data_IF_837050126796
#
_entry.id   IF_837050126796
#
_cell.length_a   1.000
_cell.length_b   1.000
_cell.length_c   1.000
_cell.angle_alpha   90.00
_cell.angle_beta   90.00
_cell.angle_gamma   90.00
#
_symmetry.space_group_name_H-M   'P 1'
#
loop_
_entity.id
_entity.type
_entity.pdbx_description
1 polymer ?
#
# COMPACT_ATOMS: atom_id res chain seq x y z
N UNK A 1 -14.45 -24.05 -0.37
CA UNK A 1 -15.50 -23.13 -1.12
C UNK A 1 -16.04 -23.19 -0.19
N UNK A 2 -17.08 -22.30 1.12
CA UNK A 2 -18.17 -22.30 2.02
C UNK A 2 -18.88 -22.56 0.64
N UNK A 3 -20.19 -23.84 1.40
CA UNK A 3 -21.29 -24.19 0.15
C UNK A 3 -22.71 -22.30 0.34
N UNK A 4 -21.97 -22.14 1.39
CA UNK A 4 -22.86 -20.82 1.93
C UNK A 4 -22.31 -19.10 0.96
N UNK A 5 -21.27 -19.53 0.01
CA UNK A 5 -21.42 -18.15 -0.72
C UNK A 5 -21.99 -18.16 -1.99
N UNK A 6 -22.95 -17.49 -2.61
CA UNK A 6 -23.58 -17.53 -3.74
C UNK A 6 -25.08 -17.94 -3.35
N UNK A 7 -25.35 -18.49 -2.62
CA UNK A 7 -26.95 -18.93 -1.56
C UNK A 7 -27.42 -17.84 -0.84
N UNK A 8 -26.73 -16.94 -0.86
CA UNK A 8 -27.98 -16.01 0.81
C UNK A 8 -28.66 -15.59 0.23
N UNK A 9 -29.86 -14.55 0.73
CA UNK A 9 -30.71 -14.27 0.82
C UNK A 9 -29.86 -12.24 -0.03
N UNK A 10 -30.62 -12.04 -1.31
CA UNK A 10 -30.09 -10.70 -1.68
C UNK A 10 -30.18 -9.78 -0.74
N UNK A 11 -30.74 -10.11 0.19
CA UNK A 11 -31.45 -8.56 1.66
C UNK A 11 -29.93 -8.92 2.25
N UNK A 12 -29.39 -9.80 2.46
CA UNK A 12 -28.24 -9.91 3.21
C UNK A 12 -26.68 -10.02 2.74
N UNK A 13 -27.18 -9.96 1.61
CA UNK A 13 -25.94 -9.71 0.47
C UNK A 13 -25.99 -7.68 0.41
N UNK A 14 -27.33 -7.19 0.60
CA UNK A 14 -27.28 -5.78 0.28
C UNK A 14 -26.77 -5.14 2.05
N UNK A 15 -27.60 -5.92 2.93
CA UNK A 15 -26.81 -5.39 4.11
C UNK A 15 -25.36 -5.40 4.64
N UNK A 16 -24.60 -6.27 3.99
CA UNK A 16 -23.49 -6.61 4.62
C UNK A 16 -22.76 -5.79 3.33
N UNK A 17 -23.00 -5.22 2.17
CA UNK A 17 -22.43 -4.56 1.86
C UNK A 17 -22.46 -3.14 1.90
N UNK A 18 -23.79 -2.79 2.64
CA UNK A 18 -24.00 -1.25 3.06
C UNK A 18 -22.74 -1.39 4.66
N UNK A 19 -23.07 -2.11 5.05
CA UNK A 19 -21.87 -2.73 6.38
C UNK A 19 -20.48 -2.02 6.44
N UNK A 20 -20.24 -2.67 5.36
CA UNK A 20 -18.80 -2.73 5.16
C UNK A 20 -18.68 -1.02 4.38
N UNK A 21 -19.30 -0.37 3.41
CA UNK A 21 -19.27 0.84 3.39
C UNK A 21 -19.08 1.72 4.20
N UNK A 22 -19.78 1.47 5.40
CA UNK A 22 -20.22 1.94 6.66
C UNK A 22 -19.01 2.05 7.51
N UNK A 23 -18.60 0.68 7.74
CA UNK A 23 -17.63 0.81 8.34
C UNK A 23 -16.02 1.00 8.06
N UNK A 24 -15.80 1.19 6.44
CA UNK A 24 -14.63 2.12 5.66
C UNK A 24 -14.67 3.27 5.98
N UNK A 25 -16.02 3.68 6.08
CA UNK A 25 -16.22 5.38 6.03
C UNK A 25 -15.76 5.78 7.75
N UNK A 26 -16.19 4.95 8.39
CA UNK A 26 -16.11 4.85 9.97
C UNK A 26 -14.34 4.76 10.64
N UNK A 27 -13.92 3.79 9.56
CA UNK A 27 -12.28 3.22 9.94
C UNK A 27 -11.63 4.83 9.32
N UNK A 28 -11.86 4.82 8.16
CA UNK A 28 -11.05 6.09 7.56
C UNK A 28 -10.81 7.36 8.38
N UNK A 29 -11.74 7.72 9.12
CA UNK A 29 -12.15 9.27 9.99
C UNK A 29 -11.33 8.33 11.41
N UNK A 30 -11.73 6.89 11.99
CA UNK A 30 -10.16 6.77 12.82
C UNK A 30 -9.04 6.94 12.35
N UNK A 31 -8.73 6.02 11.68
CA UNK A 31 -7.25 6.24 11.11
C UNK A 31 -6.61 8.07 10.98
N UNK A 32 -7.18 8.69 10.42
CA UNK A 32 -6.85 10.03 10.48
C UNK A 32 -6.97 10.60 11.57
N UNK A 33 -7.54 10.42 12.87
CA UNK A 33 -7.59 10.58 14.03
C UNK A 33 -6.16 10.00 14.90
N UNK A 34 -6.45 8.86 14.38
CA UNK A 34 -5.13 7.76 15.08
C UNK A 34 -3.83 8.29 14.34
N UNK A 35 -3.37 8.47 13.60
CA UNK A 35 -2.47 9.10 12.94
C UNK A 35 -1.78 10.16 13.54
N UNK A 36 -3.04 11.45 13.54
CA UNK A 36 -2.49 12.63 13.90
C UNK A 36 -1.64 12.53 15.96
N UNK A 37 -2.84 11.47 16.28
CA UNK A 37 -2.49 11.03 17.66
C UNK A 37 -1.09 10.50 18.33
N UNK A 38 -0.48 9.37 17.23
CA UNK A 38 0.85 8.81 17.39
C UNK A 38 1.83 9.68 16.92
N UNK A 39 1.84 10.11 15.71
CA UNK A 39 2.65 11.70 14.99
C UNK A 39 3.06 12.44 16.05
N UNK A 40 1.86 13.06 16.62
CA UNK A 40 2.06 14.23 18.16
C UNK A 40 2.73 13.09 19.25
N UNK A 41 2.73 12.09 19.73
CA UNK A 41 3.28 11.31 20.79
C UNK A 41 4.68 11.06 20.18
N UNK A 42 5.23 10.84 19.15
CA UNK A 42 6.35 10.35 18.76
C UNK A 42 7.02 11.93 18.68
N UNK A 43 6.63 13.04 18.15
CA UNK A 43 7.31 14.10 18.19
C UNK A 43 6.83 15.15 19.34
N UNK A 44 6.49 14.18 20.90
CA UNK A 44 6.90 15.03 22.03
C UNK A 44 5.78 16.48 21.94
N UNK A 45 4.64 16.23 21.11
CA UNK A 45 4.12 17.25 21.28
C UNK A 45 1.90 16.32 21.37
N UNK A 46 1.18 17.55 22.03
CA UNK A 46 -0.07 16.65 22.32
C UNK A 46 -0.83 16.49 20.80
N UNK A 47 -1.75 15.53 20.85
CA UNK A 47 -2.34 15.69 19.84
C UNK A 47 -3.75 16.43 19.71
N UNK A 48 -4.23 15.93 18.84
CA UNK A 48 -5.69 17.04 18.88
C UNK A 48 -7.08 16.17 20.59
N UNK A 49 -6.88 17.24 20.63
CA UNK A 49 -7.41 17.42 22.39
C UNK A 49 -8.85 17.92 22.36
N UNK A 50 -9.37 18.86 21.61
CA UNK A 50 -10.33 19.83 21.75
C UNK A 50 -11.76 19.34 21.48
N UNK A 51 -11.46 19.26 20.03
CA UNK A 51 -13.00 18.50 19.41
C UNK A 51 -13.76 17.03 19.96
N UNK A 52 -14.09 16.94 21.13
CA UNK A 52 -14.63 16.12 21.45
C UNK A 52 -14.04 15.53 22.59
N UNK A 53 -14.59 13.92 22.98
CA UNK A 53 -13.55 13.03 24.22
C UNK A 53 -12.35 12.39 22.99
N UNK A 54 -11.39 13.04 23.88
CA UNK A 54 -10.22 12.90 23.04
C UNK A 54 -9.33 12.84 21.72
N UNK A 55 -10.47 14.27 21.35
CA UNK A 55 -10.67 15.00 19.76
C UNK A 55 -10.79 14.12 18.67
N UNK A 56 -11.93 13.19 18.82
CA UNK A 56 -12.53 11.92 17.89
C UNK A 56 -13.51 12.66 17.11
N UNK A 57 -14.29 13.93 17.87
CA UNK A 57 -14.85 14.19 16.72
C UNK A 57 -14.58 15.69 15.36
N UNK A 58 -12.76 15.74 15.78
CA UNK A 58 -11.87 16.14 14.83
C UNK A 58 -12.27 15.70 13.29
N UNK A 59 -11.92 14.69 12.86
CA UNK A 59 -12.33 13.74 11.29
C UNK A 59 -13.58 13.70 11.07
N UNK A 60 -14.72 14.21 11.97
CA UNK A 60 -16.11 14.38 11.58
C UNK A 60 -16.45 15.49 10.95
N UNK A 61 -15.91 17.03 11.99
CA UNK A 61 -15.76 18.55 11.78
C UNK A 61 -15.44 18.80 10.27
N UNK A 62 -13.54 17.76 9.48
CA UNK A 62 -13.17 17.92 8.65
C UNK A 62 -13.37 18.18 7.51
N UNK A 63 -14.45 16.30 7.98
CA UNK A 63 -15.78 15.75 6.95
C UNK A 63 -16.65 17.13 6.10
N UNK A 64 -16.79 17.65 7.60
CA UNK A 64 -18.14 18.38 6.94
C UNK A 64 -17.80 19.55 6.92
N UNK A 65 -16.45 20.38 6.92
CA UNK A 65 -15.99 21.44 6.66
C UNK A 65 -15.73 21.24 5.00
N UNK A 66 -15.24 20.32 4.61
CA UNK A 66 -14.62 19.72 3.08
C UNK A 66 -15.76 19.64 2.61
N UNK A 67 -17.27 19.17 2.60
CA UNK A 67 -18.89 19.23 2.27
C UNK A 67 -19.26 20.50 1.85
N UNK A 68 -18.97 21.35 3.34
CA UNK A 68 -19.79 22.93 3.13
C UNK A 68 -18.53 23.69 1.93
N UNK A 69 -17.37 23.32 1.67
CA UNK A 69 -16.22 23.75 0.91
C UNK A 69 -16.81 24.09 -0.26
N UNK A 70 -16.45 25.34 -1.19
CA UNK A 70 -17.07 25.56 -2.49
C UNK A 70 -15.80 24.56 -3.20
N UNK A 71 -16.53 24.38 -4.08
CA UNK A 71 -16.14 23.29 -5.10
C UNK A 71 -15.92 24.12 -6.51
N UNK A 72 -14.63 23.95 -6.97
CA UNK A 72 -14.15 25.00 -8.21
C UNK A 72 -14.02 23.92 -8.88
N UNK A 73 -14.46 24.28 -10.32
CA UNK A 73 -13.89 23.97 -11.77
C UNK A 73 -13.01 24.23 -12.14
N UNK A 74 -11.58 24.01 -12.62
CA UNK A 74 -10.86 25.10 -13.17
C UNK A 74 -11.11 24.82 -14.54
N UNK A 75 -10.72 26.37 -15.40
CA UNK A 75 -11.78 26.63 -16.87
C UNK A 75 -10.49 25.80 -17.71
N UNK A 76 -9.12 25.56 -17.54
CA UNK A 76 -8.28 24.53 -18.36
C UNK A 76 -8.68 22.97 -18.23
N UNK A 77 -9.59 22.85 -17.34
CA UNK A 77 -10.03 21.57 -17.37
C UNK A 77 -10.49 20.85 -18.19
N UNK A 78 -9.85 19.38 -18.21
CA UNK A 78 -11.47 18.45 -18.94
C UNK A 78 -12.71 18.09 -17.75
N UNK A 79 -13.34 18.86 -18.41
CA UNK A 79 -14.60 18.75 -17.22
C UNK A 79 -15.42 16.92 -17.11
N UNK A 80 -15.36 16.46 -17.87
CA UNK A 80 -15.19 15.11 -17.60
C UNK A 80 -14.78 14.41 -17.15
N UNK A 81 -13.47 14.37 -17.31
CA UNK A 81 -12.53 13.61 -16.43
C UNK A 81 -12.05 13.88 -15.19
N UNK A 82 -12.02 15.30 -15.06
CA UNK A 82 -12.06 15.99 -13.74
C UNK A 82 -12.85 15.32 -12.66
N UNK A 83 -14.26 15.28 -13.08
CA UNK A 83 -15.29 14.73 -12.13
C UNK A 83 -14.81 13.06 -11.87
N UNK A 84 -14.91 12.73 -13.13
CA UNK A 84 -14.33 11.49 -13.20
C UNK A 84 -13.40 10.39 -12.06
N UNK A 85 -12.23 10.84 -12.61
CA UNK A 85 -10.80 10.56 -11.68
C UNK A 85 -10.96 10.59 -10.16
N UNK A 86 -11.96 11.12 -9.07
CA UNK A 86 -11.85 10.46 -8.21
C UNK A 86 -12.73 9.37 -7.92
N UNK A 87 -13.72 9.59 -8.88
CA UNK A 87 -14.85 8.51 -8.35
C UNK A 87 -13.88 7.10 -8.52
N UNK A 88 -13.44 7.06 -10.03
CA UNK A 88 -12.38 5.55 -10.84
C UNK A 88 -11.46 5.73 -10.03
N UNK A 89 -10.74 6.52 -8.51
CA UNK A 89 -9.74 6.18 -7.83
C UNK A 89 -11.14 5.42 -6.58
N UNK A 90 -11.67 5.85 -5.92
CA UNK A 90 -12.71 5.48 -4.80
C UNK A 90 -13.72 4.28 -5.10
N UNK A 91 -13.71 4.24 -6.27
CA UNK A 91 -14.63 3.05 -6.50
C UNK A 91 -14.04 1.52 -6.06
N UNK A 92 -12.82 1.61 -6.52
CA UNK A 92 -11.75 0.38 -6.64
C UNK A 92 -11.32 -0.26 -5.07
N UNK A 93 -11.21 0.89 -4.37
CA UNK A 93 -10.94 1.23 -3.34
C UNK A 93 -12.25 0.71 -2.36
N UNK A 94 -13.27 0.63 -2.57
CA UNK A 94 -14.37 -0.13 -1.68
C UNK A 94 -14.20 -1.39 -2.51
N UNK A 95 -14.59 -1.38 -3.71
CA UNK A 95 -14.68 -3.04 -4.13
C UNK A 95 -13.73 -3.85 -3.62
N UNK A 96 -12.42 -3.49 -3.00
CA UNK A 96 -11.26 -4.60 -2.73
C UNK A 96 -11.78 -5.39 -1.61
N UNK A 97 -12.75 -4.74 -0.16
CA UNK A 97 -12.96 -5.01 0.36
C UNK A 97 -13.94 -6.22 0.31
N UNK A 98 -14.73 -6.22 -0.91
CA UNK A 98 -15.63 -7.52 -1.21
C UNK A 98 -15.08 -9.10 -1.00
N UNK A 99 -14.06 -9.24 -0.95
CA UNK A 99 -13.47 -10.41 -0.97
C UNK A 99 -12.36 -10.73 -0.04
N UNK A 100 -11.93 -9.55 1.21
CA UNK A 100 -11.56 -9.62 2.16
C UNK A 100 -12.26 -10.15 3.41
N UNK A 101 -11.92 -11.44 4.12
CA UNK A 101 -12.33 -12.28 5.27
C UNK A 101 -11.96 -11.43 6.77
N UNK A 102 -13.68 -10.78 7.48
CA UNK A 102 -12.97 -10.50 8.57
C UNK A 102 -13.53 -11.51 9.67
N UNK A 103 -13.90 -12.56 9.55
CA UNK A 103 -13.89 -13.46 10.77
C UNK A 103 -14.73 -15.07 9.91
N UNK A 104 -14.81 -15.58 11.25
CA UNK A 104 -15.69 -16.80 10.26
C UNK A 104 -17.00 -17.22 9.99
N UNK A 105 -17.53 -18.23 9.86
CA UNK A 105 -19.01 -17.97 8.90
C UNK A 105 -19.59 -17.35 10.88
N UNK A 106 -20.74 -16.67 11.24
CA UNK A 106 -21.32 -16.21 12.64
C UNK A 106 -22.56 -16.38 12.01
N UNK A 107 -23.95 -16.47 12.94
CA UNK A 107 -25.21 -16.18 12.80
C UNK A 107 -25.54 -14.66 12.92
N UNK A 108 -26.09 -14.25 12.09
CA UNK A 108 -27.07 -12.63 12.12
C UNK A 108 -27.35 -12.51 13.47
N UNK A 109 -27.38 -11.23 14.29
CA UNK A 109 -27.87 -11.08 15.38
C UNK A 109 -29.57 -11.15 15.05
N UNK A 110 -30.33 -11.51 15.90
CA UNK A 110 -32.00 -11.78 15.60
C UNK A 110 -32.34 -12.51 14.32
N UNK A 111 -31.42 -13.26 13.41
CA UNK A 111 -31.82 -13.62 12.45
C UNK A 111 -31.25 -15.44 12.47
N UNK A 112 -31.79 -16.57 12.02
CA UNK A 112 -31.57 -18.05 12.03
C UNK A 112 -30.23 -18.13 10.67
N UNK A 113 -30.39 -16.90 10.13
CA UNK A 113 -28.78 -17.35 8.83
C UNK A 113 -27.46 -16.85 9.49
N UNK A 114 -26.83 -17.83 9.15
CA UNK A 114 -25.69 -18.17 9.21
C UNK A 114 -24.60 -17.74 7.77
N UNK A 115 -23.86 -16.56 8.34
CA UNK A 115 -22.98 -16.28 7.19
C UNK A 115 -22.06 -15.78 7.49
N UNK A 116 -20.90 -15.97 6.24
CA UNK A 116 -19.61 -16.00 6.68
C UNK A 116 -19.17 -14.07 6.77
N UNK A 117 -18.36 -13.92 7.53
CA UNK A 117 -18.14 -12.23 7.36
C UNK A 117 -17.03 -11.92 6.50
N UNK A 118 -17.91 -11.95 5.19
CA UNK A 118 -17.07 -11.91 4.01
C UNK A 118 -18.33 -11.93 2.94
N UNK A 119 -18.32 -10.87 2.10
CA UNK A 119 -19.30 -9.92 1.51
C UNK A 119 -19.30 -11.37 0.36
N UNK A 120 -18.28 -11.86 -0.43
CA UNK A 120 -18.14 -12.99 -1.12
C UNK A 120 -16.52 -13.53 -1.44
N UNK A 121 -16.70 -14.74 -1.69
CA UNK A 121 -15.56 -15.80 -2.33
C UNK A 121 -15.02 -16.02 -3.71
N UNK A 122 -14.09 -15.27 -4.26
CA UNK A 122 -13.56 -16.10 -5.54
C UNK A 122 -12.83 -17.13 -5.48
N UNK A 123 -12.66 -17.76 -6.44
CA UNK A 123 -11.23 -19.09 -6.70
C UNK A 123 -10.23 -17.82 -6.77
N UNK A 124 -10.60 -16.49 -7.73
CA UNK A 124 -9.29 -15.74 -7.94
C UNK A 124 -9.24 -14.69 -7.09
N UNK A 125 -9.57 -14.78 -5.33
CA UNK A 125 -9.54 -13.84 -5.02
C UNK A 125 -8.93 -12.25 -4.99
N UNK A 126 -7.13 -12.74 -4.98
CA UNK A 126 -6.12 -12.42 -4.44
C UNK A 126 -6.14 -11.03 -6.01
N UNK A 127 -6.38 -11.82 -6.76
CA UNK A 127 -6.25 -11.38 -8.46
C UNK A 127 -7.27 -10.44 -8.55
N UNK A 128 -8.21 -10.51 -8.02
CA UNK A 128 -9.21 -9.52 -8.32
C UNK A 128 -8.91 -8.15 -7.76
N UNK A 129 -8.64 -8.82 -6.21
CA UNK A 129 -7.94 -6.91 -5.95
C UNK A 129 -6.74 -5.95 -6.79
N UNK A 130 -5.89 -7.17 -6.72
CA UNK A 130 -4.79 -6.71 -8.25
C UNK A 130 -5.54 -5.78 -9.18
N UNK A 131 -6.38 -6.55 -9.59
CA UNK A 131 -7.09 -6.14 -10.89
C UNK A 131 -7.41 -4.74 -10.26
N UNK A 132 -8.27 -4.97 -9.75
CA UNK A 132 -9.26 -3.62 -9.44
C UNK A 132 -8.31 -2.50 -8.40
N UNK A 133 -7.61 -2.77 -7.62
CA UNK A 133 -6.49 -1.76 -7.04
C UNK A 133 -5.31 -1.17 -8.66
N UNK A 134 -5.53 -1.68 -9.39
CA UNK A 134 -4.72 -1.34 -10.79
C UNK A 134 -5.30 -0.15 -11.36
N UNK A 135 -6.88 -0.40 -11.19
CA UNK A 135 -7.57 0.82 -11.81
C UNK A 135 -8.01 2.06 -11.02
N UNK A 136 -7.38 1.95 -10.05
CA UNK A 136 -7.06 3.17 -9.55
C UNK A 136 -6.18 4.30 -9.31
N UNK A 137 -5.03 3.70 -9.90
CA UNK A 137 -3.45 4.31 -10.33
C UNK A 137 -4.71 5.39 -11.69
N UNK A 138 -5.44 4.09 -12.46
CA UNK A 138 -5.54 5.41 -14.01
C UNK A 138 -6.27 6.07 -13.31
N UNK A 139 -7.37 6.27 -11.97
CA UNK A 139 -7.75 7.60 -11.46
C UNK A 139 -6.93 9.09 -10.85
N UNK A 140 -6.00 8.27 -10.83
CA UNK A 140 -4.34 9.14 -10.25
C UNK A 140 -3.82 9.62 -11.64
N UNK A 141 -3.52 9.29 -12.74
CA UNK A 141 -3.30 9.59 -13.90
C UNK A 141 -4.30 10.37 -14.40
N UNK A 142 -5.38 10.10 -14.54
CA UNK A 142 -6.41 10.93 -15.55
C UNK A 142 -6.89 12.02 -14.36
N UNK A 143 -6.60 12.40 -12.99
CA UNK A 143 -6.74 13.30 -12.30
C UNK A 143 -5.29 14.48 -12.70
N UNK A 144 -4.17 14.25 -12.92
CA UNK A 144 -3.19 14.72 -13.19
C UNK A 144 -3.39 15.49 -14.30
N UNK A 145 -3.80 14.56 -15.61
CA UNK A 145 -3.84 15.01 -16.47
C UNK A 145 -5.34 16.20 -17.16
N UNK A 146 -6.05 15.54 -16.50
CA UNK A 146 -8.05 16.65 -16.52
C UNK A 146 -7.12 17.83 -15.78
N UNK A 147 -6.46 17.84 -14.84
CA UNK A 147 -6.48 18.99 -14.40
C UNK A 147 -5.93 20.59 -14.99
N UNK A 148 -5.28 20.13 -16.19
CA UNK A 148 -4.62 21.19 -17.13
C UNK A 148 -3.61 21.52 -16.98
N UNK A 149 -2.55 21.27 -15.76
CA UNK A 149 -1.26 21.61 -15.22
C UNK A 149 -0.24 20.75 -15.57
N UNK A 150 0.74 21.42 -16.04
CA UNK A 150 1.82 20.63 -16.37
C UNK A 150 2.57 20.02 -14.93
N UNK A 151 2.21 20.81 -14.43
CA UNK A 151 2.64 20.25 -12.60
C UNK A 151 2.44 19.02 -12.03
N UNK A 152 0.88 19.17 -12.10
CA UNK A 152 -0.26 17.90 -11.87
C UNK A 152 -0.10 16.76 -12.58
N UNK A 153 -0.01 17.22 -13.90
CA UNK A 153 0.31 16.10 -14.83
C UNK A 153 1.93 15.30 -14.28
N UNK A 154 2.83 15.72 -14.48
CA UNK A 154 4.47 15.57 -13.86
C UNK A 154 4.21 14.74 -12.34
N UNK A 155 3.38 15.34 -11.45
CA UNK A 155 3.02 14.48 -10.61
C UNK A 155 2.03 13.38 -10.27
N UNK A 156 1.20 13.27 -11.02
CA UNK A 156 0.37 12.72 -11.48
C UNK A 156 0.93 10.88 -12.48
N UNK A 157 1.75 11.39 -13.05
CA UNK A 157 2.70 10.58 -13.74
C UNK A 157 3.94 9.89 -13.31
N UNK A 158 4.51 10.44 -12.40
CA UNK A 158 5.22 9.83 -11.25
C UNK A 158 5.16 9.11 -10.31
N UNK A 159 3.76 9.52 -9.80
CA UNK A 159 2.63 8.50 -8.78
C UNK A 159 2.55 7.09 -9.34
N UNK A 160 1.87 7.78 -10.56
CA UNK A 160 1.56 5.98 -10.85
C UNK A 160 2.96 5.65 -11.66
N UNK A 161 4.23 5.87 -12.38
CA UNK A 161 5.32 5.15 -12.48
C UNK A 161 5.37 4.48 -11.03
N UNK A 162 5.26 4.88 -10.15
CA UNK A 162 5.74 4.30 -8.59
C UNK A 162 4.90 3.30 -8.14
N UNK A 163 3.92 3.89 -7.93
CA UNK A 163 2.62 2.51 -7.96
C UNK A 163 2.37 1.21 -8.87
N UNK A 164 2.46 1.49 -9.57
CA UNK A 164 2.77 0.16 -10.98
C UNK A 164 4.10 -0.56 -10.79
N UNK A 165 5.36 0.01 -10.21
CA UNK A 165 6.21 -0.71 -9.91
C UNK A 165 6.15 -1.28 -9.28
N UNK A 166 5.69 -1.11 -7.91
CA UNK A 166 5.61 -1.47 -6.75
C UNK A 166 4.51 -2.77 -6.67
N UNK A 167 3.74 -2.13 -7.22
CA UNK A 167 2.54 -3.61 -7.47
C UNK A 167 3.01 -4.57 -8.24
N UNK A 168 3.52 -4.84 -9.10
CA UNK A 168 4.71 -6.18 -9.87
C UNK A 168 5.54 -6.69 -8.15
N UNK A 169 6.22 -6.01 -7.77
CA UNK A 169 6.58 -6.34 -6.62
C UNK A 169 5.74 -7.13 -5.65
N UNK A 170 4.58 -6.14 -5.53
CA UNK A 170 4.09 -6.69 -4.27
C UNK A 170 3.21 -8.10 -5.23
N UNK A 171 2.74 -8.28 -6.37
CA UNK A 171 2.00 -9.26 -7.04
C UNK A 171 3.03 -10.72 -7.27
N UNK A 172 4.58 -10.11 -7.01
CA UNK A 172 5.52 -11.13 -7.12
C UNK A 172 5.23 -12.02 -5.86
N UNK A 173 5.42 -11.76 -5.04
CA UNK A 173 5.43 -11.71 -3.29
C UNK A 173 4.29 -13.10 -3.11
N UNK A 174 2.95 -12.47 -3.93
CA UNK A 174 2.08 -13.62 -3.78
C UNK A 174 2.05 -14.63 -4.38
N UNK A 175 2.69 -15.14 -5.33
CA UNK A 175 3.03 -16.01 -6.05
C UNK A 175 3.38 -17.27 -4.75
N UNK A 176 4.46 -16.68 -4.01
CA UNK A 176 4.53 -17.98 -2.92
C UNK A 176 3.46 -18.44 -1.93
N UNK A 177 2.66 -17.54 -1.70
CA UNK A 177 1.60 -17.38 -0.68
C UNK A 177 0.73 -18.65 -1.82
N UNK A 178 0.57 -18.10 -2.40
CA UNK A 178 -0.59 -19.32 -3.79
C UNK A 178 0.16 -20.58 -3.43
N UNK A 179 1.84 -20.37 -3.88
CA UNK A 179 1.86 -22.41 -3.83
C UNK A 179 2.05 -22.57 -2.73
N UNK A 180 1.92 -21.81 -1.26
CA UNK A 180 1.86 -22.72 -0.13
C UNK A 180 0.35 -22.93 0.26
N UNK A 181 -0.52 -21.45 -0.09
CA UNK A 181 -1.76 -22.49 0.26
C UNK A 181 -2.47 -23.12 -0.85
N UNK A 182 -2.04 -23.65 -1.93
CA UNK A 182 -2.67 -24.15 -2.61
C UNK A 182 -3.99 -23.49 -3.51
N UNK A 183 -4.33 -22.28 -3.71
CA UNK A 183 -5.65 -21.45 -3.69
C UNK A 183 -4.93 -20.53 -3.86
N UNK A 184 -5.74 -19.52 -4.99
CA UNK A 184 -6.14 -17.86 -4.48
C UNK A 184 -6.97 -17.17 -3.84
N UNK A 185 -8.20 -18.15 -3.19
CA UNK A 185 -9.03 -17.60 -2.76
C UNK A 185 -8.67 -16.97 -1.43
N UNK A 186 -9.37 -16.14 -0.80
CA UNK A 186 -8.58 -15.53 0.67
C UNK A 186 -9.28 -16.18 1.90
N UNK A 187 -10.49 -16.45 1.55
CA UNK A 187 -10.65 -17.90 2.94
C UNK A 187 -9.99 -19.22 3.05
N UNK A 188 -9.67 -19.61 1.68
CA UNK A 188 -9.29 -20.88 1.77
C UNK A 188 -7.52 -20.56 2.01
N UNK A 189 -6.71 -19.76 1.56
CA UNK A 189 -5.45 -18.78 2.53
C UNK A 189 -5.66 -19.41 4.02
N UNK A 190 -6.63 -18.26 4.37
CA UNK A 190 -6.66 -17.90 5.79
C UNK A 190 -7.04 -19.52 6.25
N UNK A 191 -7.61 -20.55 5.83
CA UNK A 191 -7.92 -22.02 6.48
C UNK A 191 -6.60 -22.52 6.45
N UNK A 192 -5.92 -23.14 5.38
CA UNK A 192 -4.22 -23.07 5.12
C UNK A 192 -3.50 -22.86 6.10
N UNK A 193 -3.50 -21.55 6.62
CA UNK A 193 -2.85 -21.45 7.94
C UNK A 193 -2.90 -21.33 9.23
N UNK A 194 -3.82 -22.65 9.40
CA UNK A 194 -4.64 -23.54 10.66
C UNK A 194 -3.36 -23.87 11.79
N UNK A 195 -2.04 -24.40 10.96
CA UNK A 195 -0.79 -24.70 12.23
C UNK A 195 0.29 -23.95 11.74
N UNK A 196 0.88 -23.22 10.76
CA UNK A 196 1.78 -21.95 10.88
C UNK A 196 1.59 -20.58 9.85
N UNK A 197 1.69 -19.67 10.49
CA UNK A 197 1.17 -18.38 10.00
C UNK A 197 2.76 -18.22 9.12
N UNK A 198 2.17 -17.70 7.54
CA UNK A 198 2.84 -17.77 6.40
C UNK A 198 4.36 -16.76 6.33
N UNK A 199 4.26 -16.07 7.34
CA UNK A 199 5.37 -14.97 7.71
C UNK A 199 6.64 -15.54 7.76
N UNK A 200 6.48 -16.82 8.76
CA UNK A 200 7.54 -17.40 9.21
C UNK A 200 8.40 -18.14 8.06
N UNK A 201 7.71 -19.34 7.31
CA UNK A 201 7.68 -19.87 6.12
C UNK A 201 8.61 -19.23 4.87
N UNK A 202 7.52 -17.98 4.54
CA UNK A 202 7.73 -17.01 3.73
C UNK A 202 8.41 -15.73 4.32
N UNK A 203 9.45 -15.91 4.52
CA UNK A 203 9.56 -14.46 5.67
C UNK A 203 10.28 -13.33 4.32
N UNK A 204 11.01 -13.80 3.09
CA UNK A 204 11.26 -12.65 2.25
C UNK A 204 10.29 -12.13 1.96
N UNK A 205 9.13 -13.10 1.14
CA UNK A 205 8.14 -12.53 0.48
C UNK A 205 7.16 -11.32 1.28
N UNK A 206 7.43 -12.19 2.71
CA UNK A 206 6.69 -11.02 3.33
C UNK A 206 7.44 -9.94 3.82
N UNK A 207 8.43 -8.92 3.82
CA UNK A 207 9.45 -8.34 3.61
C UNK A 207 9.52 -7.66 2.18
N UNK A 208 8.96 -8.49 0.91
CA UNK A 208 9.11 -7.57 -0.32
C UNK A 208 7.86 -7.04 0.15
N UNK A 209 6.43 -8.02 0.41
CA UNK A 209 5.31 -7.24 0.34
C UNK A 209 5.13 -6.03 1.18
N UNK A 210 5.76 -5.92 2.74
CA UNK A 210 5.77 -5.15 3.66
C UNK A 210 6.34 -3.83 3.01
N UNK A 211 7.52 -3.56 2.15
CA UNK A 211 7.97 -2.74 1.53
C UNK A 211 7.05 -2.12 0.53
N UNK A 212 7.10 -3.45 -0.59
CA UNK A 212 6.22 -2.62 -1.62
C UNK A 212 4.72 -1.57 -1.26
N UNK A 213 3.86 -2.49 -0.11
CA UNK A 213 2.42 -1.68 -0.01
C UNK A 213 2.58 -0.72 0.81
N UNK A 214 4.23 -0.14 0.66
CA UNK A 214 4.19 1.40 1.62
C UNK A 214 4.45 2.08 0.16
N UNK A 215 5.32 1.69 -0.27
CA UNK A 215 5.62 2.38 -2.51
C UNK A 215 3.79 2.20 -2.64
N UNK A 216 2.69 1.04 -2.83
CA UNK A 216 1.53 1.13 -3.71
C UNK A 216 0.76 2.68 -2.82
N UNK A 217 1.10 2.84 -1.65
CA UNK A 217 -0.15 3.86 -0.71
C UNK A 217 0.48 5.30 -0.84
N UNK A 218 2.06 5.65 -1.79
CA UNK A 218 2.08 6.66 -1.87
C UNK A 218 2.46 7.73 -0.30
N UNK A 219 2.45 6.91 0.90
CA UNK A 219 2.50 7.76 2.07
C UNK A 219 4.46 7.48 2.65
N UNK A 220 4.38 8.56 3.20
CA UNK A 220 6.03 8.79 3.53
C UNK A 220 6.40 7.63 4.14
N UNK A 221 7.78 7.74 4.11
CA UNK A 221 8.56 7.92 3.17
C UNK A 221 8.60 7.97 1.68
N UNK A 222 7.77 7.62 1.15
CA UNK A 222 7.26 7.34 0.01
C UNK A 222 6.54 8.08 -1.13
N UNK A 223 6.29 9.03 -0.46
CA UNK A 223 5.43 10.12 -1.33
C UNK A 223 5.80 11.40 -1.93
N UNK A 224 6.56 10.85 -2.83
CA UNK A 224 7.08 11.74 -3.98
C UNK A 224 5.82 12.62 -4.88
N UNK A 225 4.51 12.20 -4.81
CA UNK A 225 3.70 13.15 -5.62
C UNK A 225 3.50 14.29 -4.58
N UNK A 226 3.12 14.12 -3.00
CA UNK A 226 2.31 15.02 -2.37
C UNK A 226 3.34 15.78 -1.76
N UNK A 227 4.92 15.75 -2.11
CA UNK A 227 5.96 16.34 -1.25
C UNK A 227 5.68 17.94 -1.82
N UNK A 228 5.48 18.70 -0.93
CA UNK A 228 5.15 19.96 -0.76
C UNK A 228 6.61 20.74 -1.42
N UNK A 229 8.31 20.21 -1.00
CA UNK A 229 9.22 20.42 -1.57
C UNK A 229 9.53 19.76 -2.99
N UNK A 230 8.63 19.54 -4.07
CA UNK A 230 9.12 18.72 -5.01
C UNK A 230 8.15 19.44 -6.22
N UNK A 231 6.59 18.47 -6.48
CA UNK A 231 5.84 19.20 -7.06
C UNK A 231 4.13 19.43 -6.70
N UNK A 232 4.39 20.13 -5.43
CA UNK A 232 3.59 21.14 -4.96
C UNK A 232 2.33 20.33 -4.73
N UNK A 233 2.16 19.30 -4.39
CA UNK A 233 0.79 18.05 -4.46
C UNK A 233 0.30 17.43 -5.30
N UNK A 234 1.30 17.50 -6.43
CA UNK A 234 0.55 16.45 -7.45
C UNK A 234 -0.49 16.39 -8.07
N UNK A 235 -0.90 15.29 -8.18
CA UNK A 235 -2.81 15.44 -8.51
C UNK A 235 -3.82 15.88 -8.38
N UNK A 236 -3.56 16.22 -6.66
CA UNK A 236 -4.83 17.14 -5.55
C UNK A 236 -4.37 18.75 -5.96
N UNK A 237 -3.37 19.25 -6.30
CA UNK A 237 -3.06 20.81 -6.57
C UNK A 237 -4.56 21.51 -6.79
N UNK A 238 -4.86 20.78 -7.82
CA UNK A 238 -6.12 21.79 -8.41
C UNK A 238 -7.58 21.50 -8.08
N UNK A 239 -7.29 20.13 -7.25
CA UNK A 239 -9.02 20.00 -6.78
C UNK A 239 -9.42 20.62 -5.29
N UNK A 240 -10.60 20.45 -5.35
CA UNK A 240 -11.35 21.99 -4.34
C UNK A 240 -12.33 20.50 -3.50
N UNK A 241 -12.52 21.06 -2.27
CA UNK A 241 -13.98 20.28 -1.67
C UNK A 241 -14.10 19.00 -1.31
N UNK A 242 -15.36 18.01 -1.30
CA UNK A 242 -15.76 16.65 -1.86
C UNK A 242 -14.60 16.23 -3.22
N UNK A 243 -14.12 16.72 -4.38
CA UNK A 243 -13.60 15.99 -4.78
C UNK A 243 -11.81 15.54 -4.52
N UNK A 244 -11.24 16.66 -3.71
CA UNK A 244 -10.14 15.96 -3.03
C UNK A 244 -10.32 15.34 -2.09
N UNK A 245 -11.44 15.68 -1.18
CA UNK A 245 -11.80 14.86 0.00
C UNK A 245 -11.92 13.19 -0.54
N UNK A 246 -12.29 12.64 -1.54
CA UNK A 246 -12.61 11.85 -2.73
C UNK A 246 -11.35 11.35 -2.47
N UNK A 247 -10.10 11.69 -3.15
CA UNK A 247 -8.57 11.20 -3.35
C UNK A 247 -7.83 10.44 -1.70
N UNK A 248 -8.34 11.43 -0.98
CA UNK A 248 -7.72 11.37 0.29
C UNK A 248 -9.03 9.72 1.25
N UNK A 249 -9.80 9.63 0.16
CA UNK A 249 -10.55 8.45 0.95
C UNK A 249 -10.55 7.38 0.16
N UNK A 250 -10.11 7.93 -0.84
CA UNK A 250 -9.37 6.41 -1.41
C UNK A 250 -8.09 5.70 -1.10
N UNK A 251 -7.31 6.99 -1.03
CA UNK A 251 -5.69 6.80 -0.63
C UNK A 251 -5.76 6.26 0.61
N UNK A 252 -6.45 6.87 1.92
CA UNK A 252 -6.95 6.49 3.18
C UNK A 252 -7.72 4.59 3.10
N UNK A 253 -8.39 4.15 2.33
CA UNK A 253 -9.31 2.97 2.32
C UNK A 253 -8.01 1.59 1.87
N UNK A 254 -7.55 2.48 0.67
CA UNK A 254 -6.00 1.26 0.15
C UNK A 254 -5.16 1.34 1.36
N UNK A 255 -4.94 2.19 2.13
CA UNK A 255 -3.67 1.70 3.00
C UNK A 255 -4.37 0.76 3.72
N UNK A 256 -5.93 0.84 4.16
CA UNK A 256 -6.29 -0.14 5.06
C UNK A 256 -6.38 -1.49 4.17
N UNK A 257 -6.93 -1.50 3.16
CA UNK A 257 -6.99 -2.34 2.17
C UNK A 257 -5.18 -3.64 2.56
N UNK A 258 -4.28 -2.71 2.00
CA UNK A 258 -3.21 -3.30 1.97
C UNK A 258 -2.53 -4.11 3.05
N UNK A 259 -2.97 -3.22 4.21
CA UNK A 259 -2.83 -3.59 5.78
C UNK A 259 -3.72 -4.72 6.36
N UNK A 260 -4.95 -5.26 5.58
CA UNK A 260 -5.91 -6.09 5.68
C UNK A 260 -5.23 -7.25 4.90
N UNK A 261 -4.76 -6.75 3.77
CA UNK A 261 -4.21 -7.97 2.66
C UNK A 261 -2.83 -8.37 3.00
N UNK A 262 -1.82 -8.12 3.95
CA UNK A 262 -0.98 -8.40 4.74
C UNK A 262 -1.22 -9.46 5.89
N UNK A 263 -2.47 -8.90 6.29
CA UNK A 263 -3.00 -9.42 7.92
C UNK A 263 -3.60 -11.21 6.82
N UNK A 264 -4.24 -10.96 6.08
CA UNK A 264 -4.87 -12.05 5.77
C UNK A 264 -3.99 -13.00 5.03
N UNK A 265 -2.92 -12.85 4.22
CA UNK A 265 -2.15 -13.25 3.48
C UNK A 265 -0.63 -14.15 4.15
N UNK A 266 -0.14 -13.51 5.04
CA UNK A 266 1.00 -13.33 5.92
C UNK A 266 0.59 -13.71 7.68
N UNK A 267 -0.26 -13.22 7.91
CA UNK A 267 -0.73 -13.10 9.70
C UNK A 267 -1.69 -14.52 10.22
N UNK A 268 -2.31 -15.13 9.24
CA UNK A 268 -3.07 -16.01 9.26
C UNK A 268 -4.80 -15.50 9.58
N UNK A 269 -5.23 -14.42 8.78
CA UNK A 269 -6.36 -13.62 8.89
C UNK A 269 -6.94 -13.09 10.22
N UNK A 270 -8.07 -13.76 10.49
CA UNK A 270 -8.67 -13.27 11.62
C UNK A 270 -8.71 -13.88 12.87
N UNK A 271 -7.56 -15.51 12.63
CA UNK A 271 -7.16 -16.70 13.46
C UNK A 271 -6.32 -15.84 14.87
N UNK A 272 -6.42 -16.35 15.77
CA UNK A 272 -5.75 -16.15 17.02
C UNK A 272 -4.51 -16.38 16.73
N UNK A 273 -3.56 -15.36 17.38
CA UNK A 273 -1.62 -15.25 17.76
C UNK A 273 -1.94 -16.92 18.56
N UNK A 274 -0.29 -17.47 18.33
CA UNK A 274 0.31 -18.51 18.51
C UNK A 274 -0.36 -18.64 19.96
N UNK A 275 -0.67 -20.13 20.47
CA UNK A 275 -0.86 -20.74 21.69
C UNK A 275 -2.45 -19.99 22.18
N UNK A 276 -2.96 -18.51 21.94
CA UNK A 276 -4.13 -18.19 22.31
C UNK A 276 -5.34 -18.71 21.22
N UNK A 277 -5.49 -19.51 20.46
CA UNK A 277 -6.18 -19.91 19.86
C UNK A 277 -6.45 -21.71 20.26
N UNK A 278 -5.83 -22.09 20.66
CA UNK A 278 -5.80 -23.44 21.79
C UNK A 278 -6.15 -23.25 23.08
N UNK A 279 -6.14 -22.05 23.48
CA UNK A 279 -6.96 -21.71 25.18
C UNK A 279 -8.73 -21.81 24.69
N UNK A 280 -9.29 -23.01 25.55
CA UNK A 280 -10.19 -22.80 25.99
C UNK A 280 -10.99 -23.45 24.35
N UNK A 281 -10.67 -24.82 24.03
CA UNK A 281 -11.23 -25.56 23.15
C UNK A 281 -11.59 -24.55 21.62
N UNK A 282 -10.40 -23.49 21.48
CA UNK A 282 -10.40 -22.62 20.30
C UNK A 282 -11.58 -21.62 20.27
N UNK A 283 -12.33 -21.37 21.61
CA UNK A 283 -13.25 -20.29 21.25
C UNK A 283 -13.00 -18.86 20.96
N UNK A 284 -11.45 -18.79 21.28
CA UNK A 284 -11.40 -17.23 20.85
C UNK A 284 -11.36 -17.65 19.10
N UNK A 285 -11.56 -18.51 18.42
CA UNK A 285 -11.80 -18.52 16.42
C UNK A 285 -12.81 -18.59 16.54
N UNK A 286 -14.10 -18.71 17.44
CA UNK A 286 -15.54 -18.81 16.90
C UNK A 286 -15.84 -17.56 17.43
N UNK A 287 -17.33 -17.15 16.52
CA UNK A 287 -18.18 -16.32 16.53
C UNK A 287 -17.31 -14.52 16.38
N UNK A 288 -17.86 -13.93 17.02
CA UNK A 288 -17.52 -12.20 16.64
C UNK A 288 -16.09 -12.09 17.14
N UNK A 289 -15.20 -12.71 18.02
CA UNK A 289 -13.56 -12.74 18.82
C UNK A 289 -12.79 -12.57 17.57
N UNK A 290 -12.58 -13.23 16.31
CA UNK A 290 -12.18 -13.25 15.88
C UNK A 290 -11.77 -12.17 14.65
N UNK A 291 -12.68 -11.17 14.69
CA UNK A 291 -13.09 -10.25 14.29
C UNK A 291 -11.99 -9.05 14.96
N UNK A 292 -11.55 -9.03 16.41
CA UNK A 292 -11.15 -8.17 17.00
C UNK A 292 -9.29 -8.94 16.74
N UNK A 293 -9.07 -9.75 16.50
CA UNK A 293 -7.61 -10.05 15.88
C UNK A 293 -8.04 -9.81 14.74
N UNK A 294 -8.11 -9.77 13.75
CA UNK A 294 -8.29 -9.03 12.20
C UNK A 294 -7.95 -7.45 12.19
N UNK A 295 -8.82 -6.99 13.10
CA UNK A 295 -8.70 -5.53 13.55
C UNK A 295 -7.29 -4.99 13.86
N UNK A 296 -7.11 -5.56 14.62
CA UNK A 296 -5.90 -5.60 15.51
C UNK A 296 -4.73 -5.59 14.91
N UNK A 297 -4.50 -6.28 14.13
CA UNK A 297 -3.20 -6.96 13.47
C UNK A 297 -3.46 -5.92 11.88
N UNK A 298 -4.65 -5.76 11.75
CA UNK A 298 -4.36 -4.33 10.53
C UNK A 298 -3.86 -3.35 11.12
N UNK A 299 -4.64 -3.00 11.99
CA UNK A 299 -4.23 -1.92 13.07
C UNK A 299 -2.60 -1.59 13.50
N UNK A 300 -1.69 -3.19 13.33
CA UNK A 300 -0.39 -3.01 13.73
C UNK A 300 0.23 -2.58 11.99
N UNK A 301 -0.31 -3.28 11.43
CA UNK A 301 0.15 -2.52 9.89
C UNK A 301 -0.14 -1.10 10.04
N UNK A 302 -1.30 -0.41 9.86
CA UNK A 302 -1.50 1.40 10.20
C UNK A 302 -0.69 1.68 11.34
N UNK A 303 0.09 1.38 12.26
CA UNK A 303 1.04 1.63 13.06
C UNK A 303 2.18 1.68 12.76
N UNK A 304 2.60 0.58 11.79
CA UNK A 304 3.56 0.20 10.94
C UNK A 304 3.64 1.76 9.95
N UNK A 305 2.82 1.75 9.13
CA UNK A 305 2.47 3.09 8.29
C UNK A 305 3.20 4.32 9.05
N UNK A 306 2.27 4.60 10.26
CA UNK A 306 2.57 5.92 10.83
C UNK A 306 3.98 5.93 11.29
N UNK A 307 4.50 4.48 11.87
CA UNK A 307 5.68 4.79 12.36
C UNK A 307 6.93 4.87 11.24
N UNK A 308 6.78 4.52 10.60
CA UNK A 308 8.04 5.01 9.36
C UNK A 308 7.55 6.53 8.81
N UNK A 309 6.37 7.13 8.54
CA UNK A 309 6.21 8.36 8.34
C UNK A 309 6.83 9.15 9.44
N UNK A 310 6.87 9.27 10.83
CA UNK A 310 7.89 9.65 12.27
C UNK A 310 9.02 9.48 11.77
N UNK A 311 9.57 8.56 11.71
CA UNK A 311 10.96 8.41 11.43
C UNK A 311 12.30 8.25 10.64
N UNK A 312 11.29 7.97 9.47
CA UNK A 312 12.26 8.05 8.19
C UNK A 312 11.95 9.18 7.46
N UNK A 313 13.48 9.54 6.36
CA UNK A 313 13.85 11.24 5.61
C UNK A 313 12.84 10.31 4.12
N UNK A 314 12.39 11.28 3.60
CA UNK A 314 11.81 11.19 2.53
C UNK A 314 13.31 10.43 1.15
N UNK A 315 12.45 10.21 0.82
CA UNK A 315 13.63 8.87 -0.37
C UNK A 315 12.99 9.83 -1.70
N UNK A 316 14.23 10.04 -2.39
CA UNK A 316 14.33 10.67 -4.16
C UNK A 316 13.58 9.43 -4.83
N UNK A 317 12.92 9.76 -6.04
CA UNK A 317 12.48 9.02 -6.94
C UNK A 317 13.07 8.18 -7.74
N UNK A 318 14.23 8.54 -8.01
CA UNK A 318 15.31 7.51 -9.07
C UNK A 318 15.53 6.19 -7.47
N UNK A 319 16.16 6.55 -6.29
CA UNK A 319 16.46 5.83 -5.62
C UNK A 319 15.56 4.83 -5.26
N UNK A 320 14.17 5.60 -5.80
CA UNK A 320 13.24 4.28 -5.24
C UNK A 320 13.00 3.52 -6.15
N UNK A 321 12.61 4.04 -7.24
CA UNK A 321 12.48 3.31 -8.69
C UNK A 321 13.27 2.33 -8.57
N UNK A 322 15.20 2.76 -8.92
CA UNK A 322 16.12 1.91 -8.72
C UNK A 322 16.12 0.99 -7.68
N UNK A 323 15.64 0.84 -6.15
CA UNK A 323 15.11 -0.07 -5.13
C UNK A 323 14.19 -1.62 -5.58
N UNK A 324 13.25 -1.04 -5.98
CA UNK A 324 11.91 -1.49 -6.71
C UNK A 324 12.32 -2.41 -7.95
N UNK A 325 12.99 -2.13 -8.66
CA UNK A 325 13.33 -2.85 -10.06
C UNK A 325 14.85 -3.43 -10.28
N UNK A 326 15.43 -3.00 -9.39
CA UNK A 326 17.39 -4.04 -8.90
C UNK A 326 17.17 -4.83 -8.27
N UNK A 327 16.20 -4.73 -7.06
CA UNK A 327 16.60 -5.42 -6.10
C UNK A 327 15.32 -6.29 -5.53
N UNK A 328 14.01 -5.54 -5.27
CA UNK A 328 13.15 -6.07 -4.85
C UNK A 328 12.21 -7.48 -5.74
N UNK A 329 12.26 -6.98 -7.08
CA UNK A 329 11.77 -7.79 -8.37
C UNK A 329 12.79 -8.93 -8.63
N UNK A 330 14.39 -8.93 -8.67
CA UNK A 330 15.06 -10.21 -8.98
C UNK A 330 14.98 -10.71 -7.87
N UNK A 331 15.15 -10.32 -6.34
CA UNK A 331 15.02 -11.42 -5.18
C UNK A 331 13.57 -11.77 -4.86
N UNK A 332 12.40 -11.25 -5.18
CA UNK A 332 11.02 -12.00 -5.39
C UNK A 332 11.49 -13.21 -6.40
N UNK A 333 11.97 -13.11 -7.77
CA UNK A 333 11.55 -14.19 -8.49
C UNK A 333 12.80 -15.17 -8.18
N UNK A 334 13.99 -14.66 -7.62
CA UNK A 334 14.95 -15.86 -6.82
C UNK A 334 14.00 -16.80 -6.00
N UNK A 335 13.78 -16.05 -4.82
CA UNK A 335 12.53 -16.82 -3.91
C UNK A 335 11.33 -17.61 -4.18
N UNK A 336 10.78 -17.35 -5.15
CA UNK A 336 9.19 -18.37 -6.17
C UNK A 336 10.41 -19.34 -6.47
N UNK A 337 11.34 -18.89 -7.46
CA UNK A 337 11.94 -20.13 -7.55
C UNK A 337 12.45 -21.43 -6.11
N UNK A 338 12.88 -20.61 -5.15
CA UNK A 338 13.69 -21.49 -4.17
C UNK A 338 12.43 -21.85 -3.56
N UNK A 339 11.30 -21.67 -3.69
CA UNK A 339 10.23 -21.91 -2.85
C UNK A 339 9.49 -23.24 -3.61
N UNK A 340 9.46 -22.82 -4.97
CA UNK A 340 9.13 -23.79 -5.65
C UNK A 340 10.13 -25.37 -5.50
N UNK A 341 11.86 -24.98 -5.57
CA UNK A 341 12.32 -26.58 -5.48
C UNK A 341 12.14 -26.95 -4.60
N UNK A 342 12.21 -26.08 -3.06
CA UNK A 342 11.76 -26.49 -1.87
C UNK A 342 10.47 -27.17 -1.80
N UNK A 343 9.67 -26.60 -2.50
CA UNK A 343 8.14 -27.48 -2.24
C UNK A 343 8.38 -28.80 -2.87
N UNK A 344 8.94 -28.93 -4.56
CA UNK A 344 9.04 -30.29 -5.08
C UNK A 344 10.04 -31.16 -4.30
N UNK A 345 11.06 -30.87 -3.93
CA UNK A 345 11.89 -31.46 -3.07
C UNK A 345 11.20 -32.80 -1.62
N UNK A 346 9.79 -31.80 -1.06
CA UNK A 346 9.15 -32.22 -0.06
C UNK A 346 8.24 -33.21 -0.58
N UNK A 347 7.65 -32.84 -2.08
CA UNK A 347 6.74 -34.03 -2.76
C UNK A 347 7.37 -35.25 -2.83
N UNK A 348 8.68 -35.03 -3.03
CA UNK A 348 9.88 -36.44 -2.83
C UNK A 348 10.70 -36.89 -1.80
N UNK A 349 9.47 -36.55 -0.85
CA UNK A 349 9.86 -37.23 0.59
C UNK A 349 11.20 -37.43 1.09
N UNK A 350 11.99 -36.33 0.15
CA UNK A 350 13.77 -36.27 0.39
C UNK A 350 14.60 -35.31 1.75
N UNK A 351 12.91 -34.39 2.15
CA UNK A 351 13.36 -33.22 3.18
C UNK A 351 12.31 -33.07 4.27
N UNK A 352 13.33 -34.21 5.88
CA UNK A 352 12.54 -33.52 6.92
C UNK A 352 11.97 -32.51 7.27
N UNK A 353 10.80 -32.23 7.78
CA UNK A 353 9.76 -31.55 7.82
C UNK A 353 10.56 -30.27 8.94
N UNK A 354 11.98 -31.46 9.73
CA UNK A 354 12.85 -30.36 10.64
C UNK A 354 13.82 -29.55 9.81
N UNK A 355 14.68 -29.63 9.06
CA UNK A 355 15.35 -29.20 7.99
C UNK A 355 15.00 -27.98 7.06
N UNK A 356 13.54 -27.94 6.90
CA UNK A 356 13.28 -26.85 6.16
C UNK A 356 13.00 -25.37 7.09
N UNK A 357 13.06 -25.34 7.75
CA UNK A 357 13.07 -24.17 9.02
C UNK A 357 14.48 -23.38 8.95
N UNK A 358 15.32 -24.22 8.85
CA UNK A 358 17.01 -23.74 8.85
C UNK A 358 17.58 -23.16 7.60
N UNK A 359 17.14 -24.31 6.44
CA UNK A 359 16.90 -23.80 5.29
C UNK A 359 16.26 -22.43 5.20
N UNK A 360 15.14 -22.15 5.28
CA UNK A 360 14.39 -20.94 5.08
C UNK A 360 15.24 -19.60 5.91
N UNK A 361 15.88 -20.36 7.08
CA UNK A 361 16.56 -19.27 7.95
C UNK A 361 17.84 -18.74 6.73
N UNK A 362 18.33 -20.23 6.70
CA UNK A 362 19.84 -19.48 5.94
C UNK A 362 19.88 -18.93 4.71
N UNK A 363 18.78 -19.54 4.23
CA UNK A 363 17.92 -18.96 2.29
C UNK A 363 17.67 -17.02 3.15
N UNK A 364 17.20 -16.94 4.10
CA UNK A 364 16.88 -15.48 4.70
C UNK A 364 18.19 -15.09 4.66
N UNK A 365 19.01 -15.59 5.74
CA UNK A 365 20.03 -15.04 5.76
C UNK A 365 20.87 -14.59 4.44
N UNK A 366 21.08 -15.83 3.66
CA UNK A 366 22.03 -15.43 2.39
C UNK A 366 21.35 -14.29 1.28
N UNK A 367 19.88 -14.06 1.52
CA UNK A 367 19.35 -12.55 0.97
C UNK A 367 19.48 -11.76 2.22
N UNK A 368 19.82 -11.68 3.34
CA UNK A 368 20.16 -10.34 4.03
C UNK A 368 21.29 -10.27 3.92
N UNK A 369 22.31 -11.13 3.31
CA UNK A 369 23.82 -10.80 2.91
C UNK A 369 24.20 -10.26 1.74
N UNK A 370 23.02 -10.63 1.18
CA UNK A 370 23.16 -9.85 -0.40
C UNK A 370 23.17 -8.16 -0.54
N UNK A 371 22.06 -7.56 0.69
CA UNK A 371 22.15 -6.12 0.77
C UNK A 371 23.82 -5.60 1.62
N UNK A 372 24.43 -6.67 2.02
CA UNK A 372 25.97 -6.04 2.86
C UNK A 372 26.66 -6.23 1.62
N UNK A 373 26.47 -6.92 0.51
CA UNK A 373 27.62 -6.83 -0.21
C UNK A 373 27.58 -5.90 -1.22
N UNK A 374 28.29 -4.71 -0.92
CA UNK A 374 28.68 -3.65 -1.78
C UNK A 374 28.69 -3.93 -3.38
N UNK A 375 27.65 -3.05 -4.25
CA UNK A 375 27.32 -2.77 -5.35
C UNK A 375 28.68 -1.72 -5.75
N UNK A 376 29.11 -2.84 -6.53
CA UNK A 376 30.86 -2.34 -7.27
C UNK A 376 29.81 -1.00 -7.99
N UNK A 377 30.00 -0.29 -7.90
CA UNK A 377 29.87 1.13 -8.37
C UNK A 377 30.25 1.03 -9.67
N UNK A 378 29.19 0.63 -10.44
CA UNK A 378 29.44 1.06 -11.92
C UNK A 378 30.26 2.60 -12.11
N UNK A 379 31.62 3.42 -11.99
CA UNK A 379 32.02 3.92 -12.65
C UNK A 379 31.30 4.14 -13.76
N UNK A 380 30.51 5.24 -13.88
CA UNK A 380 29.80 5.62 -15.11
C UNK A 380 31.21 6.33 -16.09
N UNK A 381 31.39 5.78 -17.08
CA UNK A 381 33.06 5.89 -18.14
C UNK A 381 32.67 8.08 -18.25
N UNK A 382 34.10 8.35 -17.66
CA UNK A 382 33.75 10.03 -17.39
C UNK A 382 33.91 10.52 -18.71
N UNK A 383 32.74 11.03 -19.25
CA UNK A 383 32.85 12.02 -20.51
C UNK A 383 33.72 12.81 -20.14
N UNK A 384 34.97 13.06 -20.83
CA UNK A 384 36.10 13.90 -20.32
C UNK A 384 35.37 15.43 -20.53
N UNK A 385 34.53 15.62 -21.90
CA UNK A 385 34.10 16.90 -22.55
C UNK A 385 33.64 17.90 -20.83
N UNK A 386 33.99 18.92 -20.94
CA UNK A 386 33.69 19.75 -19.73
C UNK A 386 32.15 19.95 -19.20
N UNK A 387 31.06 19.59 -18.71
CA UNK A 387 29.92 20.11 -18.81
C UNK A 387 29.61 21.75 -18.45
N UNK A 388 28.77 22.58 -19.58
CA UNK A 388 28.86 23.56 -19.50
C UNK A 388 27.46 23.80 -18.71
N UNK A 389 27.38 24.24 -17.50
CA UNK A 389 25.99 24.02 -16.52
C UNK A 389 24.87 25.21 -16.87
N UNK A 390 25.40 26.31 -17.52
CA UNK A 390 24.84 27.59 -18.67
C UNK A 390 24.44 27.46 -19.96
N UNK A 391 24.55 26.40 -20.77
CA UNK A 391 24.47 26.27 -21.76
C UNK A 391 22.75 26.65 -22.18
N UNK A 392 22.12 26.01 -21.35
CA UNK A 392 20.52 26.35 -21.53
C UNK A 392 19.85 27.91 -20.54
N UNK A 393 20.44 28.85 -20.28
CA UNK A 393 19.86 29.61 -19.41
C UNK A 393 19.34 29.99 -18.11
N UNK A 394 19.54 28.46 -17.33
CA UNK A 394 19.34 27.73 -16.11
C UNK A 394 20.72 26.98 -15.23
N UNK A 395 21.30 27.07 -14.44
CA UNK A 395 22.50 26.18 -13.81
C UNK A 395 21.72 24.81 -13.55
N UNK A 396 21.95 24.30 -14.51
CA UNK A 396 21.70 23.15 -14.43
C UNK A 396 23.11 22.16 -14.12
N UNK A 397 22.86 21.28 -12.76
CA UNK A 397 23.88 20.56 -12.20
C UNK A 397 24.62 19.49 -12.56
N UNK A 398 25.77 19.30 -12.77
CA UNK A 398 26.29 18.26 -13.51
C UNK A 398 26.01 16.93 -12.84
N UNK A 399 25.76 15.44 -13.97
CA UNK A 399 24.90 14.52 -14.22
C UNK A 399 26.02 13.67 -13.14
N UNK A 400 26.11 12.77 -12.51
CA UNK A 400 27.05 12.04 -12.11
C UNK A 400 28.25 11.07 -13.30
N UNK A 401 29.61 11.80 -12.77
CA UNK A 401 30.30 11.35 -14.14
C UNK A 401 31.18 12.38 -15.02
N UNK A 402 30.19 13.55 -15.36
CA UNK A 402 30.75 15.09 -15.28
C UNK A 402 31.44 16.09 -14.63
N UNK A 403 32.59 16.56 -14.85
CA UNK A 403 33.14 17.66 -14.58
C UNK A 403 32.50 19.34 -14.64
N UNK A 404 32.01 19.88 -13.79
CA UNK A 404 31.84 20.88 -13.95
C UNK A 404 33.06 21.62 -14.50
N UNK A 405 32.84 22.53 -15.49
CA UNK A 405 34.10 23.33 -16.08
C UNK A 405 34.53 24.39 -14.62
N UNK A 406 35.51 25.08 -14.55
CA UNK A 406 35.72 26.18 -13.81
C UNK A 406 35.26 27.04 -14.76
N UNK A 407 34.16 28.18 -14.39
CA UNK A 407 34.10 29.59 -14.81
C UNK A 407 34.95 30.98 -14.59
N UNK A 408 35.49 30.63 -15.33
CA UNK A 408 36.40 32.30 -15.03
C UNK A 408 35.35 33.34 -14.51
N UNK A 409 35.48 34.02 -13.80
CA UNK A 409 34.36 34.95 -13.53
C UNK A 409 34.67 36.66 -13.62
N UNK A 410 35.29 36.46 -14.95
CA UNK A 410 35.77 37.79 -15.39
C UNK A 410 35.28 38.41 -17.08
N UNK A 411 34.16 37.75 -17.27
CA UNK A 411 33.37 37.89 -18.43
C UNK A 411 32.01 38.03 -18.40
N UNK A 412 31.30 38.89 -18.12
CA UNK A 412 30.00 39.52 -17.95
C UNK A 412 30.15 41.29 -18.14
N UNK A 413 30.77 41.21 -19.29
CA UNK A 413 30.15 42.86 -19.33
C UNK A 413 28.41 43.10 -20.15
N UNK A 414 27.97 43.40 -19.32
CA UNK A 414 26.20 43.65 -19.52
C UNK A 414 26.46 44.46 -20.23
N UNK A 415 26.07 44.35 -21.95
CA UNK A 415 25.90 45.14 -22.99
C UNK A 415 24.81 45.37 -22.53
N UNK A 416 24.23 46.46 -21.74
CA UNK A 416 23.07 47.44 -22.15
C UNK A 416 23.26 47.82 -23.37
N UNK A 417 22.19 47.54 -24.11
CA UNK A 417 21.79 48.18 -25.54
C UNK A 417 20.42 49.02 -24.81
N UNK A 418 20.86 50.23 -25.56
CA UNK A 418 19.68 51.42 -25.47
C UNK A 418 18.51 50.78 -26.43
#
# INVERSE_FOLDING_TARGET
MSGLFGNEPLWVVALKSVLIFVFLLVYTLFNIWFERRVVAKMQHRIGPNVNGPFGLLQSLADGVKLALKEDIVVKAADKAVYILAPILAVIPAFLAWAVIPFGPEVRIPFTDTITPLQLTDLPVAVLYILAVTSIGVYGIVLAGWSSGSIYALLGGLRSSAQVISYEVAMGLSFVSVFMYAGSMSTSEIVAAQSDMWYFIPLFPSFVIYCIAMVGETNRAPFDLPEAEGELVGGFHTEYSSLKFALFFLAEYINMVTVSALATTLFLGGWRAPFGLGQISEGYFNTGYWPVLWFFGKTLFFIFVFVWLRGTLPRMRYDQFMTFGWKILIPISLGWIVAVTFIRKLKAEDMLDRDLLVPIAIVVGLLALLTFFIPEKKHEAEVDETPFDAFAGGYPVPPMPGQSAAPHDSQTTEVTTHE
#
